data_IF_324343386153
#
_entry.id   IF_324343386153
#
_cell.length_a   1.000
_cell.length_b   1.000
_cell.length_c   1.000
_cell.angle_alpha   90.00
_cell.angle_beta   90.00
_cell.angle_gamma   90.00
#
_symmetry.space_group_name_H-M   'P 1'
#
loop_
_entity.id
_entity.type
_entity.pdbx_description
1 polymer ?
#
# COMPACT_ATOMS: atom_id res chain seq x y z
N UNK A 1 5.34 41.32 9.10
CA UNK A 1 6.69 40.18 9.18
C UNK A 1 5.98 38.25 9.83
N UNK A 2 5.76 38.15 9.39
CA UNK A 2 5.22 36.37 9.26
C UNK A 2 6.44 35.69 9.71
N UNK A 3 6.39 35.49 11.25
CA UNK A 3 7.10 34.67 11.85
C UNK A 3 7.48 33.22 10.91
N UNK A 4 8.35 32.85 10.40
CA UNK A 4 8.70 31.75 8.91
C UNK A 4 8.55 30.65 9.85
N UNK A 5 7.71 29.84 8.55
CA UNK A 5 7.72 28.18 8.41
C UNK A 5 8.94 27.41 8.14
N UNK A 6 10.21 28.29 9.03
CA UNK A 6 11.39 27.14 8.67
C UNK A 6 11.58 26.46 9.35
N UNK A 7 10.69 26.00 9.96
CA UNK A 7 11.02 24.60 11.13
C UNK A 7 10.12 23.54 10.54
N UNK A 8 9.60 23.48 9.79
CA UNK A 8 8.73 21.97 9.59
C UNK A 8 8.46 22.04 8.18
N UNK A 9 8.77 21.47 6.88
CA UNK A 9 8.39 21.11 6.16
C UNK A 9 7.84 20.29 5.54
N UNK A 10 6.64 20.20 5.22
CA UNK A 10 5.19 19.52 5.21
C UNK A 10 5.15 19.25 3.67
N UNK A 11 5.03 20.07 2.76
CA UNK A 11 4.90 20.15 1.27
C UNK A 11 4.63 19.13 0.41
N UNK A 12 5.51 17.82 0.59
CA UNK A 12 5.25 16.64 0.41
C UNK A 12 4.61 15.55 0.94
N UNK A 13 4.28 16.36 1.88
CA UNK A 13 3.90 15.03 2.83
C UNK A 13 2.24 14.49 2.78
N UNK A 14 1.58 13.37 2.70
CA UNK A 14 0.47 13.33 2.39
C UNK A 14 -0.64 13.86 3.55
N UNK A 15 -1.50 14.41 2.78
CA UNK A 15 -2.57 15.03 4.07
C UNK A 15 -3.61 14.15 4.24
N UNK A 16 -3.72 13.24 5.53
CA UNK A 16 -4.43 12.51 6.14
C UNK A 16 -5.59 13.50 6.45
N UNK A 17 -5.33 14.64 6.86
CA UNK A 17 -6.90 15.76 7.56
C UNK A 17 -7.63 16.09 6.28
N UNK A 18 -6.85 15.82 5.06
CA UNK A 18 -8.39 15.85 3.69
C UNK A 18 -9.36 14.34 3.46
N UNK A 19 -8.77 13.70 4.56
CA UNK A 19 -9.85 12.54 4.22
C UNK A 19 -10.93 12.69 5.51
N UNK A 20 -11.94 12.71 5.44
CA UNK A 20 -13.23 12.60 6.10
C UNK A 20 -13.22 11.55 7.53
N UNK A 21 -13.39 11.43 8.68
CA UNK A 21 -13.25 10.84 9.53
C UNK A 21 -14.27 9.88 9.04
N UNK A 22 -15.70 9.96 8.57
CA UNK A 22 -16.43 9.26 8.34
C UNK A 22 -16.54 7.89 8.03
N UNK A 23 -15.56 7.83 6.44
CA UNK A 23 -15.43 7.36 5.70
C UNK A 23 -14.30 5.84 6.53
N UNK A 24 -13.77 6.28 7.82
CA UNK A 24 -12.60 5.48 8.18
C UNK A 24 -13.96 4.33 9.24
N UNK A 25 -14.67 5.24 9.89
CA UNK A 25 -15.66 5.02 10.66
C UNK A 25 -16.83 3.56 9.35
N UNK A 26 -16.67 3.84 8.38
CA UNK A 26 -17.62 3.25 7.48
C UNK A 26 -16.91 2.28 7.11
N UNK A 27 -15.71 2.15 7.03
CA UNK A 27 -14.70 0.92 6.68
C UNK A 27 -15.18 0.40 7.67
N UNK A 28 -14.68 0.63 9.18
CA UNK A 28 -14.41 -0.47 10.69
C UNK A 28 -15.67 -0.48 11.09
N UNK A 29 -17.03 -0.10 10.49
CA UNK A 29 -18.45 -1.06 11.07
C UNK A 29 -18.16 -1.98 10.12
N UNK A 30 -17.81 -1.88 8.68
CA UNK A 30 -18.25 -3.12 8.05
C UNK A 30 -17.34 -4.57 8.53
N UNK A 31 -15.93 -3.64 8.63
CA UNK A 31 -15.02 -4.94 9.34
C UNK A 31 -15.36 -5.12 10.30
N UNK A 32 -15.73 -4.81 11.03
CA UNK A 32 -16.16 -5.59 12.68
C UNK A 32 -17.71 -6.02 12.74
N UNK A 33 -18.64 -5.93 11.57
CA UNK A 33 -19.22 -7.08 11.39
C UNK A 33 -18.58 -8.38 10.50
N UNK A 34 -17.91 -8.07 9.67
CA UNK A 34 -16.86 -9.12 9.08
C UNK A 34 -16.69 -10.02 10.28
N UNK A 35 -15.38 -10.26 11.33
CA UNK A 35 -15.05 -10.39 11.99
C UNK A 35 -15.67 -11.05 12.71
N UNK A 36 -16.85 -10.29 13.58
CA UNK A 36 -17.97 -11.14 14.01
C UNK A 36 -18.62 -12.63 13.01
N UNK A 37 -18.51 -12.18 11.69
CA UNK A 37 -19.42 -13.28 10.87
C UNK A 37 -18.38 -14.01 10.70
N UNK A 38 -16.73 -14.02 10.51
CA UNK A 38 -16.12 -15.07 10.17
C UNK A 38 -14.87 -15.46 11.12
N UNK A 39 -15.23 -14.74 11.95
CA UNK A 39 -14.24 -15.21 13.52
C UNK A 39 -13.19 -14.84 13.70
N UNK A 40 -12.24 -14.68 12.09
CA UNK A 40 -10.51 -14.40 11.79
C UNK A 40 -10.90 -13.10 11.47
N UNK A 41 -9.78 -11.78 11.94
CA UNK A 41 -9.60 -10.41 11.52
C UNK A 41 -8.81 -10.79 10.10
N UNK A 42 -7.89 -11.27 9.75
CA UNK A 42 -7.12 -12.08 9.35
C UNK A 42 -7.70 -12.45 8.30
N UNK A 43 -8.60 -13.19 7.63
CA UNK A 43 -9.66 -14.21 7.33
C UNK A 43 -9.48 -13.54 5.91
N UNK A 44 -9.57 -12.30 5.23
CA UNK A 44 -9.53 -11.37 4.28
C UNK A 44 -8.49 -11.43 3.12
N UNK A 45 -7.04 -11.63 3.83
CA UNK A 45 -6.17 -11.94 3.15
C UNK A 45 -5.89 -13.00 2.23
N UNK A 46 -6.76 -13.62 2.74
CA UNK A 46 -6.97 -15.22 2.01
C UNK A 46 -7.66 -15.47 0.83
N UNK A 47 -9.12 -14.03 0.86
CA UNK A 47 -9.58 -13.96 -0.43
C UNK A 47 -8.71 -13.50 -1.58
N UNK A 48 -8.93 -14.29 -2.72
CA UNK A 48 -9.09 -13.86 -3.97
C UNK A 48 -9.30 -12.41 -4.77
N UNK A 49 -8.44 -11.63 -5.05
CA UNK A 49 -8.90 -10.51 -5.63
C UNK A 49 -10.33 -10.20 -6.28
N UNK A 50 -10.30 -10.93 -7.31
CA UNK A 50 -11.87 -11.24 -8.18
C UNK A 50 -13.05 -11.16 -7.62
N UNK A 51 -12.69 -11.93 -6.43
CA UNK A 51 -14.12 -11.75 -5.28
C UNK A 51 -14.73 -10.66 -4.89
N UNK A 52 -13.64 -9.80 -4.11
CA UNK A 52 -13.70 -8.34 -3.91
C UNK A 52 -14.05 -7.36 -4.81
N UNK A 53 -13.47 -7.47 -6.14
CA UNK A 53 -14.30 -6.67 -7.33
C UNK A 53 -15.38 -6.92 -7.69
N UNK A 54 -16.14 -8.68 -7.43
CA UNK A 54 -17.19 -8.68 -7.71
C UNK A 54 -18.04 -8.45 -7.07
N UNK A 55 -17.55 -8.15 -5.25
CA UNK A 55 -18.06 -7.95 -4.21
C UNK A 55 -18.84 -6.30 -4.28
N UNK A 56 -17.15 -5.42 -4.64
CA UNK A 56 -17.73 -3.81 -4.57
C UNK A 56 -18.59 -3.77 -5.65
N UNK A 57 -18.67 -4.64 -6.85
CA UNK A 57 -19.24 -4.09 -7.91
C UNK A 57 -21.41 -4.26 -7.78
N UNK A 58 -21.03 -5.75 -6.83
CA UNK A 58 -22.53 -5.76 -6.70
C UNK A 58 -22.80 -4.58 -5.34
N UNK A 59 -22.34 -4.19 -4.50
CA UNK A 59 -22.93 -3.66 -3.34
C UNK A 59 -23.46 -1.88 -4.36
N UNK A 60 -22.13 -1.94 -5.95
CA UNK A 60 -22.12 -0.36 -6.47
C UNK A 60 -23.35 -0.58 -7.05
N UNK A 61 -23.72 -1.68 -8.11
CA UNK A 61 -24.83 -1.51 -8.96
C UNK A 61 -26.20 -1.70 -7.81
N UNK A 62 -26.66 -2.30 -6.74
CA UNK A 62 -27.47 -2.02 -5.61
C UNK A 62 -27.86 -0.47 -5.45
N UNK A 63 -26.85 -0.01 -4.94
CA UNK A 63 -26.88 1.34 -4.50
C UNK A 63 -27.45 2.70 -5.38
N UNK A 64 -26.64 2.10 -7.27
CA UNK A 64 -27.42 2.55 -8.28
C UNK A 64 -28.80 2.47 -8.80
N UNK A 65 -29.61 1.30 -8.37
CA UNK A 65 -30.61 1.09 -8.38
C UNK A 65 -31.47 1.35 -7.14
N UNK A 66 -31.32 2.28 -6.50
CA UNK A 66 -31.66 3.05 -5.19
C UNK A 66 -31.61 2.15 -3.74
N UNK A 67 -31.17 0.88 -3.96
CA UNK A 67 -30.86 0.55 -3.00
C UNK A 67 -29.97 1.27 -1.65
N UNK A 68 -30.74 1.63 -0.62
CA UNK A 68 -29.94 2.36 0.31
C UNK A 68 -28.66 1.84 1.05
N UNK A 69 -29.27 0.61 1.52
CA UNK A 69 -28.73 -0.22 2.89
C UNK A 69 -28.86 -1.95 2.19
N UNK A 70 -27.79 -2.93 2.39
CA UNK A 70 -27.54 -4.47 2.28
C UNK A 70 -28.38 -4.54 2.81
N UNK A 71 -29.12 -6.02 2.41
CA UNK A 71 -30.09 -6.30 3.32
C UNK A 71 -29.88 -7.15 4.78
N UNK A 72 -28.49 -8.04 4.23
CA UNK A 72 -27.64 -8.99 5.39
C UNK A 72 -27.32 -8.19 6.17
N UNK A 73 -26.48 -6.91 6.27
CA UNK A 73 -25.78 -6.19 7.47
C UNK A 73 -26.38 -4.99 7.48
N UNK A 74 -27.62 -4.76 7.15
CA UNK A 74 -28.49 -3.64 7.18
C UNK A 74 -27.27 -2.36 7.21
N UNK A 75 -26.45 -2.17 6.52
CA UNK A 75 -25.19 -0.83 6.28
C UNK A 75 -25.49 -0.53 5.21
N UNK A 76 -25.08 0.70 4.68
CA UNK A 76 -25.04 0.80 3.45
C UNK A 76 -24.43 0.37 2.78
N UNK A 77 -24.82 0.51 1.32
CA UNK A 77 -23.87 -0.19 0.24
C UNK A 77 -22.63 0.53 -0.61
N UNK A 78 -22.38 1.24 0.15
CA UNK A 78 -21.26 2.39 -0.01
C UNK A 78 -20.27 2.50 1.24
N UNK A 79 -20.43 1.94 2.12
CA UNK A 79 -19.71 1.47 3.14
C UNK A 79 -18.95 0.31 2.80
N UNK A 80 -19.58 -1.14 2.00
CA UNK A 80 -19.24 -2.29 1.78
C UNK A 80 -18.36 -1.90 0.79
N UNK A 81 -19.06 -1.50 -0.32
CA UNK A 81 -17.58 -1.24 -1.43
C UNK A 81 -16.35 -0.45 -1.06
N UNK A 82 -16.83 0.82 0.05
CA UNK A 82 -15.66 1.34 0.38
C UNK A 82 -14.15 0.47 1.32
N UNK A 83 -15.08 -1.15 2.27
CA UNK A 83 -14.35 -1.96 2.32
C UNK A 83 -13.54 -2.61 1.83
N UNK A 84 -14.60 -2.69 0.71
CA UNK A 84 -13.76 -3.55 -0.73
C UNK A 84 -12.34 -3.51 -1.44
N UNK A 85 -12.87 -1.90 -1.57
CA UNK A 85 -11.72 -1.46 -2.29
C UNK A 85 -10.36 -1.23 -1.43
N UNK A 86 -10.47 -0.98 -0.25
CA UNK A 86 -9.62 -0.98 1.15
C UNK A 86 -8.81 -2.56 0.71
N UNK A 87 -9.69 -3.30 0.99
CA UNK A 87 -9.06 -4.86 0.98
C UNK A 87 -7.94 -4.86 -0.69
N UNK A 88 -8.63 -4.27 -1.55
CA UNK A 88 -7.90 -4.48 -2.78
C UNK A 88 -6.84 -3.97 -2.68
N UNK A 89 -6.93 -2.57 -1.90
CA UNK A 89 -5.85 -1.68 -2.23
C UNK A 89 -4.44 -2.57 -1.42
N UNK A 90 -4.79 -2.86 -0.03
CA UNK A 90 -3.95 -3.33 0.71
C UNK A 90 -3.29 -4.87 -0.03
N UNK A 91 -4.05 -5.60 -0.87
CA UNK A 91 -3.47 -6.85 -1.26
C UNK A 91 -2.75 -6.02 -2.75
N UNK A 92 -2.48 -5.13 -2.71
CA UNK A 92 -2.40 -4.41 -4.32
C UNK A 92 -0.67 -4.04 -3.25
N UNK A 93 -0.61 -3.25 -2.05
CA UNK A 93 0.81 -2.63 -1.57
C UNK A 93 1.22 -4.19 -1.21
N UNK A 94 0.81 -5.07 -0.50
CA UNK A 94 1.82 -6.20 0.49
C UNK A 94 2.01 -6.93 -0.89
N UNK A 95 2.00 -6.85 -2.13
CA UNK A 95 2.71 -7.53 -3.43
C UNK A 95 3.53 -6.48 -3.99
N UNK A 96 3.66 -4.87 -4.07
CA UNK A 96 4.39 -4.09 -4.31
C UNK A 96 5.73 -4.42 -3.20
N UNK A 97 5.29 -4.11 -1.75
CA UNK A 97 6.37 -4.61 -0.35
C UNK A 97 6.57 -6.47 -0.69
N UNK A 98 6.28 -7.39 -1.13
CA UNK A 98 6.57 -8.69 -1.65
C UNK A 98 7.82 -8.43 -3.01
N UNK A 99 7.49 -7.36 -3.65
CA UNK A 99 8.92 -7.44 -4.61
C UNK A 99 9.70 -6.37 -4.13
N UNK A 100 9.99 -5.57 -3.03
CA UNK A 100 10.50 -4.46 -2.91
C UNK A 100 11.42 -5.48 -1.87
N UNK A 101 10.72 -6.48 -0.36
CA UNK A 101 11.58 -7.62 0.20
C UNK A 101 12.01 -8.77 -0.61
N UNK A 102 11.46 -8.80 -1.96
CA UNK A 102 12.17 -10.63 -2.48
C UNK A 102 13.62 -9.41 -3.28
N UNK A 103 13.51 -8.27 -3.06
CA UNK A 103 14.66 -7.30 -3.35
C UNK A 103 15.76 -6.87 -2.09
N UNK A 104 14.93 -7.33 -1.12
CA UNK A 104 16.17 -6.50 0.16
C UNK A 104 15.84 -7.55 0.97
N UNK A 105 16.64 -8.95 0.95
CA UNK A 105 16.75 -10.00 2.26
C UNK A 105 18.10 -9.26 2.98
N UNK A 106 17.22 -8.32 4.25
CA UNK A 106 18.07 -8.29 5.13
C UNK A 106 19.32 -8.45 5.52
N UNK A 107 19.49 -10.12 4.91
CA UNK A 107 20.82 -10.80 5.45
C UNK A 107 21.64 -10.37 3.91
N UNK A 108 21.64 -10.32 2.57
CA UNK A 108 22.00 -10.12 1.32
C UNK A 108 21.77 -8.64 0.89
N UNK A 109 22.86 -7.99 1.53
CA UNK A 109 23.71 -6.39 1.56
C UNK A 109 23.86 -6.48 -0.13
N UNK A 110 23.21 -5.60 -1.27
CA UNK A 110 23.40 -5.71 -2.68
C UNK A 110 24.79 -5.27 -2.97
N UNK A 111 25.84 -6.41 -3.17
CA UNK A 111 27.20 -5.64 -3.85
C UNK A 111 27.22 -4.92 -4.80
N UNK A 112 27.96 -4.08 -5.05
CA UNK A 112 28.01 -3.42 -5.95
C UNK A 112 27.81 -3.36 -7.42
N UNK A 113 28.94 -4.85 -7.40
CA UNK A 113 28.76 -5.61 -8.91
C UNK A 113 27.06 -5.67 -9.38
N UNK A 114 26.33 -5.97 -8.10
CA UNK A 114 25.17 -6.68 -9.02
C UNK A 114 24.02 -5.31 -9.03
N UNK A 115 24.49 -4.28 -8.71
CA UNK A 115 24.06 -3.16 -8.53
C UNK A 115 24.11 -2.12 -10.06
N UNK A 116 22.19 -1.83 -10.72
CA UNK A 116 22.32 -1.34 -12.00
C UNK A 116 22.87 0.00 -11.85
N UNK A 117 23.74 0.60 -10.87
CA UNK A 117 24.12 1.83 -10.66
C UNK A 117 25.74 1.89 -10.74
N UNK A 118 26.17 0.58 -10.69
CA UNK A 118 27.46 0.49 -10.37
C UNK A 118 28.27 0.70 -11.50
N UNK A 119 29.07 1.21 -12.33
CA UNK A 119 29.53 1.27 -13.64
C UNK A 119 31.08 0.35 -13.42
N UNK A 120 30.79 -0.59 -13.96
CA UNK A 120 32.09 -1.48 -14.40
C UNK A 120 33.61 -1.37 -14.43
N UNK A 121 33.79 -0.49 -15.26
CA UNK A 121 34.44 0.55 -16.19
C UNK A 121 34.96 1.77 -15.33
N UNK A 122 34.54 1.98 -14.37
CA UNK A 122 35.14 3.39 -14.03
C UNK A 122 34.99 2.97 -12.36
N UNK A 123 34.30 1.75 -11.53
CA UNK A 123 34.08 1.55 -10.46
C UNK A 123 33.58 2.37 -9.80
N UNK A 124 32.60 3.37 -10.13
CA UNK A 124 31.92 3.91 -9.75
C UNK A 124 30.40 4.09 -9.58
N UNK A 125 30.24 4.44 -8.44
CA UNK A 125 28.36 4.92 -7.84
C UNK A 125 27.79 5.53 -8.80
N UNK A 126 26.94 5.52 -9.30
CA UNK A 126 26.62 6.87 -10.28
C UNK A 126 25.91 7.57 -9.58
N UNK A 127 25.01 6.96 -8.68
CA UNK A 127 23.97 7.75 -7.39
C UNK A 127 24.86 8.12 -6.37
N UNK A 128 26.02 7.71 -5.98
CA UNK A 128 26.81 8.34 -4.68
C UNK A 128 27.95 8.88 -5.20
N UNK A 129 28.20 9.09 -6.56
CA UNK A 129 29.69 9.69 -7.02
C UNK A 129 30.73 9.24 -6.16
N UNK A 130 30.78 8.45 -5.57
CA UNK A 130 31.94 7.57 -4.88
C UNK A 130 32.36 6.47 -5.88
N UNK A 131 33.94 6.28 -5.78
CA UNK A 131 34.79 5.39 -5.96
C UNK A 131 34.43 3.64 -5.07
N UNK A 132 33.77 2.82 -5.59
CA UNK A 132 33.34 1.69 -4.98
C UNK A 132 34.12 0.49 -5.87
N UNK A 133 34.65 -0.29 -5.11
CA UNK A 133 34.62 -1.57 -5.18
C UNK A 133 33.46 -2.65 -5.62
N UNK A 134 34.08 -4.30 -5.98
CA UNK A 134 32.72 -4.86 -6.25
C UNK A 134 32.55 -5.30 -4.94
N UNK A 135 32.99 -5.30 -4.20
CA UNK A 135 32.23 -5.91 -3.09
C UNK A 135 31.61 -5.31 -1.94
N UNK A 136 31.86 -3.67 -2.48
CA UNK A 136 31.46 -2.45 -1.43
C UNK A 136 29.44 -2.95 -1.51
N UNK A 137 29.30 -2.79 -0.37
CA UNK A 137 27.59 -2.45 0.15
C UNK A 137 27.04 -1.46 0.26
N UNK A 138 25.81 -0.78 -0.29
CA UNK A 138 25.21 -0.11 -0.07
C UNK A 138 23.59 0.35 -0.18
N UNK A 139 23.17 0.63 0.81
CA UNK A 139 21.58 0.56 1.17
C UNK A 139 20.66 1.20 0.38
N UNK A 140 21.44 1.87 -0.60
CA UNK A 140 20.41 1.67 -1.87
C UNK A 140 20.65 1.37 -3.53
N UNK A 141 21.43 0.09 -3.14
CA UNK A 141 21.82 -0.87 -4.37
C UNK A 141 20.34 -1.29 -4.95
N UNK A 142 20.53 -1.48 -6.63
CA UNK A 142 18.84 -1.76 -7.03
C UNK A 142 19.82 -3.16 -8.02
N UNK A 143 19.19 -4.20 -7.95
CA UNK A 143 19.81 -5.45 -8.92
C UNK A 143 19.56 -5.16 -10.17
N UNK A 144 20.96 -5.94 -11.06
CA UNK A 144 20.45 -5.69 -12.39
C UNK A 144 19.77 -6.79 -12.80
N UNK A 145 19.07 -6.42 -13.67
CA UNK A 145 17.65 -7.27 -14.31
C UNK A 145 18.61 -8.10 -15.86
#
# INVERSE_FOLDING_TARGET
MAIGDENKFDGEKVRLDLVEPSIIEAIGNVRTYGVKKYTDEQSWRKVEKPRYVAAAMRHFEAYRKGESNDAESGMPHLWHCACNLMFLIELDRSKETQTFSDGYDLDNEVKCKHCKYHSEKTQHCIRKAEVTDDNHTCGMGVLRK
#
